data_IF_474813003058
#
_entry.id   IF_474813003058
#
_cell.length_a   1.000
_cell.length_b   1.000
_cell.length_c   1.000
_cell.angle_alpha   90.00
_cell.angle_beta   90.00
_cell.angle_gamma   90.00
#
_symmetry.space_group_name_H-M   'P 1'
#
loop_
_entity.id
_entity.type
_entity.pdbx_description
1 polymer ?
#
# COMPACT_ATOMS: atom_id res chain seq x y z
N UNK A 1 -4.60 18.74 -47.31
CA UNK A 1 -3.61 17.58 -46.96
C UNK A 1 -4.14 17.15 -45.46
N UNK A 2 -4.67 16.49 -45.39
CA UNK A 2 -5.23 14.98 -44.31
C UNK A 2 -4.20 14.55 -43.11
N UNK A 3 -3.73 15.28 -42.26
CA UNK A 3 -3.21 14.09 -41.09
C UNK A 3 -4.17 12.84 -41.07
N UNK A 4 -3.48 11.82 -41.03
CA UNK A 4 -3.83 9.96 -40.55
C UNK A 4 -3.60 10.04 -38.85
N UNK A 5 -4.98 9.85 -38.47
CA UNK A 5 -5.13 9.78 -36.52
C UNK A 5 -4.52 8.72 -37.03
N UNK A 6 -3.42 7.93 -36.23
CA UNK A 6 -3.35 6.55 -35.81
C UNK A 6 -4.31 5.91 -34.68
N UNK A 7 -5.36 4.86 -35.21
CA UNK A 7 -5.84 4.24 -34.45
C UNK A 7 -4.90 3.42 -33.66
N UNK A 8 -4.48 3.55 -32.27
CA UNK A 8 -4.17 2.04 -31.62
C UNK A 8 -4.64 1.32 -30.92
N UNK A 9 -5.58 0.78 -31.96
CA UNK A 9 -6.62 -0.36 -31.59
C UNK A 9 -6.17 -1.27 -31.34
N UNK A 10 -4.98 -1.90 -30.69
CA UNK A 10 -4.05 -3.00 -30.22
C UNK A 10 -5.39 -4.09 -29.43
N UNK A 11 -6.13 -5.26 -30.32
CA UNK A 11 -7.10 -6.29 -29.56
C UNK A 11 -5.81 -7.06 -29.06
N UNK A 12 -6.04 -7.40 -28.03
CA UNK A 12 -5.20 -7.98 -26.83
C UNK A 12 -4.09 -7.58 -26.29
N UNK A 13 -4.23 -6.67 -25.64
CA UNK A 13 -3.33 -6.22 -24.92
C UNK A 13 -3.37 -7.46 -23.45
N UNK A 14 -2.30 -8.22 -23.57
CA UNK A 14 -1.90 -9.32 -22.29
C UNK A 14 -2.52 -8.89 -20.97
N UNK A 15 -3.36 -9.51 -20.54
CA UNK A 15 -3.14 -8.94 -19.04
C UNK A 15 -2.19 -8.77 -18.08
N UNK A 16 -1.45 -7.96 -17.94
CA UNK A 16 0.00 -7.98 -17.98
C UNK A 16 0.07 -8.03 -16.34
N UNK A 17 0.51 -8.57 -15.07
CA UNK A 17 1.03 -8.63 -13.74
C UNK A 17 2.00 -7.92 -13.56
N UNK A 18 2.14 -7.07 -13.34
CA UNK A 18 3.11 -5.79 -12.65
C UNK A 18 3.48 -6.62 -11.78
N UNK A 19 4.88 -7.33 -11.72
CA UNK A 19 5.77 -8.53 -10.66
C UNK A 19 6.09 -7.06 -9.72
N UNK A 20 6.91 -5.84 -10.24
CA UNK A 20 7.38 -5.37 -9.14
C UNK A 20 6.56 -4.30 -8.87
N UNK A 21 5.47 -3.89 -9.70
CA UNK A 21 4.87 -2.58 -9.19
C UNK A 21 3.20 -3.18 -9.07
N UNK A 22 2.64 -4.31 -8.13
CA UNK A 22 1.26 -4.31 -7.78
C UNK A 22 0.26 -3.72 -8.01
N UNK A 23 0.81 -1.98 -7.80
CA UNK A 23 -0.41 -0.71 -8.00
C UNK A 23 -0.62 -0.47 -8.96
N UNK A 24 0.34 -1.20 -9.99
CA UNK A 24 0.07 -0.32 -11.37
C UNK A 24 -0.83 -1.84 -12.18
N UNK A 25 -1.38 -3.21 -11.94
CA UNK A 25 -1.88 -3.97 -11.88
C UNK A 25 -3.20 -3.90 -11.84
N UNK A 26 -4.25 -3.98 -13.01
CA UNK A 26 -5.80 -3.83 -12.31
C UNK A 26 -5.92 -4.78 -11.46
N UNK A 27 -7.20 -4.07 -10.29
CA UNK A 27 -7.35 -4.63 -9.32
C UNK A 27 -7.78 -6.28 -9.21
N UNK A 28 -8.46 -5.95 -10.67
CA UNK A 28 -9.33 -7.46 -10.80
C UNK A 28 -7.99 -8.80 -11.53
N UNK A 29 -7.44 -8.00 -12.02
CA UNK A 29 -6.12 -9.03 -12.07
C UNK A 29 -5.34 -9.70 -10.90
N UNK A 30 -5.31 -8.66 -9.71
CA UNK A 30 -4.64 -9.11 -8.08
C UNK A 30 -5.79 -9.98 -7.57
N UNK A 31 -6.99 -9.40 -7.65
CA UNK A 31 -7.33 -10.21 -7.17
C UNK A 31 -7.83 -11.67 -7.15
N UNK A 32 -7.99 -12.26 -8.57
CA UNK A 32 -7.92 -13.21 -9.36
C UNK A 32 -6.50 -14.00 -8.90
N UNK A 33 -5.52 -13.33 -8.72
CA UNK A 33 -4.25 -14.30 -8.22
C UNK A 33 -3.97 -14.13 -6.74
N UNK A 34 -4.89 -13.72 -6.11
CA UNK A 34 -4.43 -13.58 -4.33
C UNK A 34 -5.31 -14.87 -3.96
N UNK A 35 -4.23 -15.02 -3.34
CA UNK A 35 -4.13 -17.04 -2.73
C UNK A 35 -4.56 -16.25 -0.64
N UNK A 36 -5.14 -16.85 -0.08
CA UNK A 36 -5.35 -16.71 1.27
C UNK A 36 -5.60 -15.61 1.84
N UNK A 37 -5.45 -15.07 3.04
CA UNK A 37 -5.35 -13.64 4.06
C UNK A 37 -7.08 -13.30 3.24
N UNK A 38 -8.13 -14.04 2.63
CA UNK A 38 -9.08 -13.26 2.34
C UNK A 38 -9.79 -12.75 3.32
N UNK A 39 -9.77 -13.48 5.01
CA UNK A 39 -10.03 -12.73 6.01
C UNK A 39 -9.79 -11.99 6.45
N UNK A 40 -8.15 -11.76 6.64
CA UNK A 40 -7.14 -10.61 7.08
C UNK A 40 -7.59 -9.24 5.46
N UNK A 41 -7.98 -9.50 4.52
CA UNK A 41 -8.41 -8.06 3.86
C UNK A 41 -9.91 -8.03 3.99
N UNK A 42 -10.29 -8.89 4.32
CA UNK A 42 -11.65 -8.18 4.39
C UNK A 42 -11.71 -7.04 6.06
N UNK A 43 -10.85 -8.00 7.25
CA UNK A 43 -10.87 -6.97 8.20
C UNK A 43 -10.59 -5.98 8.10
N UNK A 44 -9.18 -6.00 7.36
CA UNK A 44 -8.82 -4.64 7.16
C UNK A 44 -9.64 -3.65 6.51
N UNK A 45 -9.81 -4.09 5.61
CA UNK A 45 -11.25 -3.37 4.76
C UNK A 45 -12.20 -2.58 5.28
N UNK A 46 -12.69 -2.99 6.73
CA UNK A 46 -13.84 -3.06 7.33
C UNK A 46 -13.10 -2.15 8.28
N UNK A 47 -12.16 -2.38 8.96
CA UNK A 47 -11.36 -1.09 9.56
C UNK A 47 -10.81 0.06 9.33
N UNK A 48 -10.83 0.22 7.68
CA UNK A 48 -10.16 1.32 7.37
C UNK A 48 -11.39 1.80 6.81
N UNK A 49 -12.85 0.99 6.72
CA UNK A 49 -14.06 1.96 6.28
C UNK A 49 -14.28 2.31 7.43
N UNK A 50 -14.40 1.92 8.78
CA UNK A 50 -14.74 2.25 10.16
C UNK A 50 -14.52 3.55 10.63
N UNK A 51 -12.78 3.61 9.84
CA UNK A 51 -11.67 4.72 10.14
C UNK A 51 -12.11 5.92 9.58
N UNK A 52 -13.50 5.50 7.62
CA UNK A 52 -13.36 6.40 7.30
C UNK A 52 -15.04 7.54 7.72
N UNK A 53 -15.74 6.29 8.23
CA UNK A 53 -16.98 6.43 8.57
C UNK A 53 -17.27 6.78 10.19
N UNK A 54 -16.67 6.57 11.17
CA UNK A 54 -16.83 6.83 12.35
C UNK A 54 -15.31 7.63 13.09
N UNK A 55 -15.66 8.17 14.13
CA UNK A 55 -14.21 8.75 14.90
C UNK A 55 -13.38 8.08 15.39
N UNK A 56 -13.66 6.72 15.42
CA UNK A 56 -12.64 5.56 15.82
C UNK A 56 -11.34 5.29 14.27
N UNK A 57 -9.79 5.30 14.53
CA UNK A 57 -9.29 5.27 13.89
C UNK A 57 -8.56 4.19 13.97
N UNK A 58 -8.48 3.22 13.11
CA UNK A 58 -8.02 1.93 13.28
C UNK A 58 -6.44 2.57 12.42
N UNK A 59 -5.14 2.03 12.90
CA UNK A 59 -3.66 2.34 12.31
C UNK A 59 -3.24 0.75 11.65
N UNK A 60 -3.25 0.56 11.20
CA UNK A 60 -2.65 -0.82 10.23
C UNK A 60 -1.14 -1.18 10.01
N UNK A 61 -0.62 -2.21 10.59
CA UNK A 61 0.84 -2.12 9.95
C UNK A 61 0.84 -3.91 9.66
N UNK A 62 1.24 -4.29 8.59
CA UNK A 62 1.90 -5.06 7.73
C UNK A 62 2.91 -5.48 7.72
N UNK A 63 3.39 -6.35 8.87
CA UNK A 63 5.23 -7.16 8.47
C UNK A 63 5.25 -8.12 7.90
N UNK A 64 6.60 -8.09 7.12
CA UNK A 64 6.48 -9.51 6.75
C UNK A 64 8.05 -9.24 5.80
N UNK A 65 9.29 -10.30 5.57
CA UNK A 65 10.02 -10.17 4.83
C UNK A 65 9.31 -10.22 3.21
N UNK A 66 10.71 -9.54 2.44
CA UNK A 66 10.42 -9.06 1.08
C UNK A 66 9.80 -9.91 0.07
N UNK A 67 8.77 -9.38 -0.54
CA UNK A 67 8.16 -10.39 -1.44
C UNK A 67 7.21 -11.30 -0.96
N UNK A 68 6.74 -10.97 0.57
CA UNK A 68 5.56 -12.11 0.66
C UNK A 68 3.98 -11.34 0.69
N UNK A 69 3.74 -10.19 -0.50
CA UNK A 69 2.46 -9.86 -0.66
C UNK A 69 1.84 -9.06 -0.12
N UNK A 70 2.56 -8.06 0.55
CA UNK A 70 2.58 -6.74 1.66
C UNK A 70 1.73 -5.95 0.69
N UNK A 71 2.45 -5.90 -0.56
CA UNK A 71 1.98 -4.39 -1.17
C UNK A 71 0.83 -4.59 -2.24
N UNK A 72 0.68 -6.20 -2.48
CA UNK A 72 -0.46 -6.85 -2.82
C UNK A 72 -1.48 -6.83 -2.46
N UNK A 73 -1.46 -6.98 -0.86
CA UNK A 73 -2.70 -6.74 0.33
C UNK A 73 -3.10 -5.36 0.77
N UNK A 74 -2.23 -4.20 0.42
CA UNK A 74 -2.21 -3.32 0.63
C UNK A 74 -3.38 -2.46 -0.66
N UNK A 75 -3.13 -2.94 -1.65
CA UNK A 75 -3.17 -2.52 -2.73
C UNK A 75 -4.92 -3.02 -2.98
N UNK A 76 -5.07 -4.17 -2.87
CA UNK A 76 -6.29 -4.41 -2.74
C UNK A 76 -6.83 -3.93 -1.69
N UNK A 77 -6.68 -3.61 -0.36
CA UNK A 77 -7.70 -2.63 0.95
C UNK A 77 -7.53 -1.49 0.08
N UNK A 78 -7.09 -0.59 -0.24
CA UNK A 78 -7.38 0.78 -1.05
C UNK A 78 -8.14 0.86 -2.25
N UNK A 79 -7.84 -0.33 -2.99
CA UNK A 79 -9.05 -0.99 -4.21
C UNK A 79 -10.56 -0.97 -4.04
N UNK A 80 -10.65 -1.86 -2.66
CA UNK A 80 -11.83 -2.21 -2.75
C UNK A 80 -12.73 -1.00 -1.37
N UNK A 81 -11.60 -0.40 -0.26
CA UNK A 81 -12.40 1.40 -0.15
C UNK A 81 -12.24 1.92 -1.46
N UNK A 82 -11.70 2.64 -2.60
CA UNK A 82 -12.10 3.63 -3.17
C UNK A 82 -13.38 2.81 -3.90
N UNK A 83 -13.62 1.54 -4.36
CA UNK A 83 -15.04 1.24 -4.73
C UNK A 83 -16.33 1.22 -3.23
N UNK A 84 -15.73 1.32 -2.48
CA UNK A 84 -17.34 1.61 -1.77
C UNK A 84 -17.47 3.23 -1.55
N UNK A 85 -18.47 3.43 -2.49
CA UNK A 85 -19.29 4.77 -2.63
C UNK A 85 -19.21 5.50 -1.46
N UNK A 86 -19.74 4.67 -0.11
CA UNK A 86 -19.74 5.46 1.25
C UNK A 86 -18.38 6.49 1.66
N UNK A 87 -17.47 5.25 1.86
CA UNK A 87 -16.16 5.23 2.47
C UNK A 87 -15.71 6.23 1.58
N UNK A 88 -15.29 5.90 -0.07
CA UNK A 88 -14.50 7.22 -0.94
C UNK A 88 -15.21 8.47 -0.79
N UNK A 89 -16.51 8.51 -0.75
CA UNK A 89 -16.62 10.09 -0.09
C UNK A 89 -16.06 10.72 1.43
N UNK A 90 -16.10 9.75 2.38
CA UNK A 90 -15.83 9.88 3.65
C UNK A 90 -13.85 10.49 3.95
N UNK A 91 -13.24 9.62 3.44
CA UNK A 91 -11.70 9.65 3.58
C UNK A 91 -11.27 10.38 1.92
N UNK A 92 -10.17 10.99 2.09
CA UNK A 92 -8.85 11.11 1.15
C UNK A 92 -7.72 9.97 1.33
N UNK A 93 -7.03 9.42 0.44
CA UNK A 93 -5.94 8.84 0.43
C UNK A 93 -4.87 9.78 0.27
N UNK A 94 -3.41 9.27 1.05
CA UNK A 94 -2.30 9.70 0.44
C UNK A 94 -1.72 8.77 0.35
N UNK A 95 -1.06 7.90 -0.89
CA UNK A 95 -0.50 6.58 -0.91
C UNK A 95 1.08 7.15 -1.24
N UNK A 96 2.03 7.23 -0.34
CA UNK A 96 3.50 7.34 -0.03
C UNK A 96 4.16 5.87 -0.75
N UNK A 97 5.01 6.24 -1.66
CA UNK A 97 5.84 5.05 -2.01
C UNK A 97 6.93 4.47 -1.93
N UNK A 98 7.48 3.23 -2.00
CA UNK A 98 9.06 2.84 -1.44
C UNK A 98 10.00 3.45 -0.98
N UNK A 99 10.03 4.02 -2.09
CA UNK A 99 11.29 5.01 -2.15
C UNK A 99 11.41 6.70 -1.63
N UNK A 100 10.30 7.08 -0.97
CA UNK A 100 9.76 8.62 -0.23
C UNK A 100 10.42 8.00 1.12
N UNK A 101 11.71 8.69 1.50
CA UNK A 101 12.34 8.87 2.82
C UNK A 101 12.05 10.51 3.07
N UNK A 102 11.86 10.62 4.44
CA UNK A 102 11.56 11.45 4.95
C UNK A 102 12.68 12.06 6.11
N UNK A 103 13.47 13.15 6.14
CA UNK A 103 14.10 13.26 7.68
C UNK A 103 13.58 13.95 8.51
N UNK A 104 12.11 14.68 8.72
CA UNK A 104 11.18 15.52 9.22
C UNK A 104 9.98 15.38 8.85
N UNK A 105 8.99 16.24 9.54
CA UNK A 105 7.53 15.79 9.38
C UNK A 105 7.43 16.87 8.65
N UNK A 106 8.04 18.16 8.25
CA UNK A 106 7.35 19.18 7.12
C UNK A 106 7.90 18.63 5.89
N UNK A 107 8.84 17.35 5.52
CA UNK A 107 9.14 16.85 4.17
C UNK A 107 7.87 15.64 4.36
N UNK A 108 7.71 15.26 5.30
CA UNK A 108 6.09 13.89 5.32
C UNK A 108 5.11 15.08 4.55
N UNK A 109 4.58 16.21 5.35
CA UNK A 109 3.52 16.57 5.03
C UNK A 109 3.34 17.18 3.82
N UNK A 110 4.34 17.75 3.16
CA UNK A 110 4.75 18.19 1.79
C UNK A 110 4.70 16.99 1.28
N UNK A 111 4.94 15.73 0.99
CA UNK A 111 4.59 14.42 0.42
C UNK A 111 3.13 13.95 0.29
N UNK A 112 2.66 14.10 1.41
CA UNK A 112 1.13 13.76 1.83
C UNK A 112 0.39 14.36 0.87
N UNK A 113 0.79 16.05 0.77
CA UNK A 113 -0.29 16.96 -0.18
C UNK A 113 -0.07 16.70 -1.83
N UNK A 114 1.32 16.37 -2.01
CA UNK A 114 1.94 16.13 -3.54
C UNK A 114 0.83 15.07 -3.66
N UNK A 115 0.70 13.73 -2.67
CA UNK A 115 0.39 12.54 -3.31
C UNK A 115 -1.33 12.45 -2.92
N UNK A 116 -1.96 13.68 -2.41
CA UNK A 116 -3.66 13.91 -2.42
C UNK A 116 -3.29 15.24 -3.74
N UNK A 117 -2.67 16.24 -4.14
CA UNK A 117 -2.75 16.77 -5.05
C UNK A 117 -3.13 15.63 -6.25
N UNK A 118 -2.10 14.80 -6.73
CA UNK A 118 -2.50 13.74 -7.37
C UNK A 118 -3.60 13.34 -7.88
N UNK A 119 -4.00 12.82 -6.84
CA UNK A 119 -5.45 12.50 -6.68
C UNK A 119 -7.13 12.70 -6.50
N UNK A 120 -6.81 14.18 -5.72
CA UNK A 120 -7.60 14.91 -5.83
C UNK A 120 -7.52 16.69 -6.29
N UNK A 121 -7.17 17.24 -7.17
CA UNK A 121 -6.57 18.17 -7.63
C UNK A 121 -7.14 19.02 -7.58
N UNK A 122 -8.78 18.91 -7.37
CA UNK A 122 -9.64 20.24 -7.51
C UNK A 122 -10.01 20.50 -5.65
N UNK A 123 -9.35 19.64 -4.69
CA UNK A 123 -8.95 19.97 -3.51
C UNK A 123 -8.08 20.66 -2.92
N UNK A 124 -6.65 19.90 -3.44
CA UNK A 124 -5.35 20.08 -3.25
C UNK A 124 -4.41 20.55 -4.73
N UNK A 125 -3.54 21.73 -3.93
CA UNK A 125 -3.43 22.59 -5.22
C UNK A 125 -2.15 22.90 -4.90
N UNK A 126 -0.93 22.70 -5.85
CA UNK A 126 0.36 23.06 -5.98
C UNK A 126 0.88 24.78 -5.23
N UNK A 127 -0.21 25.41 -5.63
CA UNK A 127 -0.14 27.32 -5.25
C UNK A 127 -1.06 27.17 -4.05
N UNK A 128 -1.68 26.57 -3.36
CA UNK A 128 -1.51 25.88 -1.89
C UNK A 128 -0.50 26.19 -0.97
N UNK A 129 0.27 25.95 -1.49
CA UNK A 129 1.90 25.71 -0.97
C UNK A 129 2.70 26.49 -0.97
N UNK A 130 2.64 27.52 -1.74
CA UNK A 130 3.75 28.68 -2.29
C UNK A 130 3.85 29.09 -1.43
N UNK A 131 3.21 30.14 -0.67
CA UNK A 131 3.47 30.91 1.13
C UNK A 131 4.56 30.01 1.37
N UNK A 132 4.50 28.71 2.22
CA UNK A 132 5.70 27.89 2.66
C UNK A 132 7.06 27.84 2.05
N UNK A 133 7.56 28.17 1.39
CA UNK A 133 8.71 28.73 0.90
C UNK A 133 9.62 29.77 1.35
N UNK A 134 8.86 30.58 1.74
CA UNK A 134 8.63 31.54 2.66
C UNK A 134 9.23 31.95 4.04
N UNK A 135 8.85 30.54 4.79
CA UNK A 135 8.94 30.65 5.69
C UNK A 135 9.76 30.17 6.35
N UNK A 136 10.44 30.51 7.91
CA UNK A 136 11.43 29.55 8.64
C UNK A 136 10.72 28.01 8.83
N UNK A 137 11.77 26.83 9.14
CA UNK A 137 10.90 25.61 9.14
C UNK A 137 10.07 25.66 9.68
N UNK A 138 10.01 25.07 11.31
CA UNK A 138 8.94 25.52 12.19
C UNK A 138 7.16 26.56 11.65
N UNK A 139 7.55 27.83 11.19
CA UNK A 139 6.06 28.29 10.40
C UNK A 139 5.68 27.29 9.26
N UNK A 140 6.44 27.45 8.43
CA UNK A 140 6.37 26.39 7.15
C UNK A 140 5.42 25.28 7.35
N UNK A 141 6.04 24.44 8.85
CA UNK A 141 5.81 23.10 8.87
C UNK A 141 3.63 23.33 9.27
N UNK A 142 3.90 24.02 10.20
CA UNK A 142 2.45 24.89 11.09
C UNK A 142 1.63 25.19 9.97
N UNK A 143 2.50 26.22 8.98
CA UNK A 143 1.53 26.32 7.49
C UNK A 143 0.93 25.44 6.53
N UNK A 144 1.73 24.37 5.97
CA UNK A 144 1.52 23.25 5.31
C UNK A 144 0.72 21.98 5.91
N UNK A 145 0.74 21.78 7.39
CA UNK A 145 -0.17 21.32 8.33
C UNK A 145 -2.10 21.58 8.37
N UNK A 146 -1.96 23.68 8.54
CA UNK A 146 -3.12 23.71 8.50
C UNK A 146 -3.79 23.91 6.91
N UNK A 147 -3.08 23.94 5.74
CA UNK A 147 -3.31 23.94 4.45
C UNK A 147 -4.06 22.47 3.91
N UNK A 148 -3.50 21.61 4.78
CA UNK A 148 -3.65 19.92 4.53
C UNK A 148 -5.19 19.82 4.77
N UNK A 149 -5.36 20.44 6.57
CA UNK A 149 -6.42 19.76 7.68
C UNK A 149 -7.43 20.77 6.41
N UNK A 150 -7.03 21.53 6.17
CA UNK A 150 -8.41 22.62 5.36
C UNK A 150 -8.87 22.08 4.57
N UNK A 151 -7.74 21.57 3.20
CA UNK A 151 -8.48 20.84 2.02
C UNK A 151 -9.07 19.46 2.52
N UNK A 152 -8.51 18.73 3.65
CA UNK A 152 -9.56 17.55 4.32
C UNK A 152 -11.04 17.92 5.04
N UNK A 153 -11.20 18.91 5.36
CA UNK A 153 -12.53 19.34 5.50
C UNK A 153 -12.90 18.32 6.92
N UNK A 154 -13.96 17.79 6.85
CA UNK A 154 -14.50 16.84 7.80
C UNK A 154 -14.03 15.48 7.64
N UNK A 155 -13.21 15.11 6.15
CA UNK A 155 -12.81 13.70 6.12
C UNK A 155 -11.91 13.30 6.56
N UNK A 156 -11.66 11.78 6.36
CA UNK A 156 -10.53 11.24 7.33
C UNK A 156 -9.60 11.02 5.80
N UNK A 157 -8.25 11.45 6.29
CA UNK A 157 -6.98 11.24 5.87
C UNK A 157 -6.64 9.75 5.95
N UNK A 158 -6.18 8.95 5.37
CA UNK A 158 -5.89 7.96 4.91
C UNK A 158 -4.14 7.76 4.64
N UNK A 159 -3.78 7.52 5.21
CA UNK A 159 -1.58 7.79 4.66
C UNK A 159 -1.39 6.20 4.38
N UNK A 160 -0.98 5.63 3.31
CA UNK A 160 -0.81 4.43 2.58
C UNK A 160 0.70 4.99 2.64
N UNK A 161 1.24 3.49 3.34
CA UNK A 161 3.10 4.21 3.37
C UNK A 161 3.77 2.85 3.65
N UNK A 162 4.59 2.66 2.31
CA UNK A 162 5.40 1.23 2.35
C UNK A 162 6.52 1.42 2.70
N UNK A 163 7.13 0.54 3.65
CA UNK A 163 8.32 0.48 4.55
C UNK A 163 8.66 1.65 5.20
N UNK A 164 7.37 1.75 6.54
CA UNK A 164 7.31 1.96 7.81
C UNK A 164 8.41 2.00 7.75
N UNK A 165 9.16 1.09 7.99
CA UNK A 165 10.74 0.87 8.99
C UNK A 165 11.83 2.16 8.07
N UNK A 166 11.91 1.98 6.73
CA UNK A 166 13.06 3.20 6.43
C UNK A 166 12.51 4.81 6.55
N UNK A 167 10.93 4.50 6.13
CA UNK A 167 10.81 6.36 7.37
C UNK A 167 10.68 6.60 8.34
N UNK A 168 10.45 5.49 9.16
CA UNK A 168 11.49 5.78 10.65
C UNK A 168 12.74 5.94 10.71
N UNK A 169 13.37 5.25 10.14
CA UNK A 169 15.15 5.24 10.05
C UNK A 169 15.04 6.66 10.09
N UNK A 170 14.70 6.92 8.35
CA UNK A 170 15.07 8.57 8.07
C UNK A 170 14.69 9.86 8.88
N UNK A 171 13.51 9.76 9.59
CA UNK A 171 13.12 10.79 10.51
C UNK A 171 13.82 10.50 12.03
N UNK A 172 14.06 9.87 12.78
CA UNK A 172 14.80 9.90 13.59
C UNK A 172 13.69 9.46 14.66
N UNK A 173 14.22 9.51 15.80
CA UNK A 173 13.50 9.71 17.37
C UNK A 173 12.61 10.75 17.00
N UNK A 174 13.23 12.04 16.71
CA UNK A 174 12.43 13.30 16.99
C UNK A 174 11.46 13.93 15.72
N UNK A 175 11.91 13.59 14.58
CA UNK A 175 10.50 13.12 13.53
C UNK A 175 9.55 12.21 14.09
N UNK A 176 9.96 11.01 14.90
CA UNK A 176 8.72 10.39 14.92
C UNK A 176 7.87 10.48 15.77
N UNK A 177 8.76 11.52 17.27
CA UNK A 177 7.60 12.34 18.15
C UNK A 177 6.93 13.21 17.32
N UNK A 178 6.94 14.00 16.59
CA UNK A 178 6.56 15.08 16.09
C UNK A 178 5.49 14.42 15.61
N UNK A 179 5.74 13.69 14.86
CA UNK A 179 4.81 12.21 13.66
C UNK A 179 3.80 12.14 14.79
N UNK A 180 4.15 11.98 15.80
CA UNK A 180 2.92 10.77 16.86
C UNK A 180 2.23 12.17 17.50
N UNK A 181 2.75 13.29 17.68
CA UNK A 181 2.25 14.13 17.88
C UNK A 181 1.24 14.95 17.13
N UNK A 182 1.48 15.18 16.22
CA UNK A 182 0.44 15.56 14.89
C UNK A 182 -0.67 14.60 14.57
N UNK A 183 -0.37 13.31 14.39
CA UNK A 183 -1.51 12.80 14.38
C UNK A 183 -2.33 12.71 15.50
N UNK A 184 -1.74 12.83 17.18
CA UNK A 184 -2.71 12.68 18.22
C UNK A 184 -3.87 14.05 18.12
N UNK A 185 -3.23 15.15 17.61
CA UNK A 185 -3.48 15.99 17.44
C UNK A 185 -4.84 16.42 16.80
N UNK A 186 -4.34 15.47 15.62
CA UNK A 186 -5.42 15.52 14.59
C UNK A 186 -6.04 13.98 14.49
N UNK A 187 -7.14 13.75 15.27
CA UNK A 187 -7.74 12.39 15.17
C UNK A 187 -8.54 11.87 14.09
N UNK A 188 -8.62 13.12 12.60
CA UNK A 188 -9.02 12.56 11.37
C UNK A 188 -7.78 11.45 10.56
N UNK A 189 -6.85 11.06 11.32
CA UNK A 189 -5.63 10.78 10.46
C UNK A 189 -6.02 9.50 10.94
N UNK A 190 -5.75 8.74 9.88
CA UNK A 190 -5.41 6.87 9.81
C UNK A 190 -4.67 6.14 9.35
N UNK A 191 -3.52 5.45 9.73
CA UNK A 191 -2.28 4.69 8.59
C UNK A 191 -2.43 3.60 8.51
N UNK A 192 -2.39 3.13 6.95
CA UNK A 192 -1.97 2.16 7.00
C UNK A 192 -0.70 1.60 6.18
N UNK A 193 0.32 0.77 6.86
CA UNK A 193 1.52 0.88 6.82
C UNK A 193 2.24 -0.52 6.36
N UNK A 194 3.36 -0.41 5.81
CA UNK A 194 3.87 -1.97 5.82
C UNK A 194 5.35 -2.10 6.52
N UNK A 195 5.94 -2.94 6.64
CA UNK A 195 7.95 -3.07 7.47
C UNK A 195 7.64 -4.21 6.57
N UNK A 196 9.25 -4.28 6.31
CA UNK A 196 10.07 -5.31 6.05
C UNK A 196 10.31 -6.35 7.25
N UNK A 197 10.65 -5.53 8.50
CA UNK A 197 10.36 -5.95 10.17
C UNK A 197 9.65 -5.12 10.65
N UNK A 198 9.42 -6.06 11.87
CA UNK A 198 9.50 -4.97 12.96
C UNK A 198 10.29 -4.44 13.17
N UNK A 199 10.03 -2.69 13.31
CA UNK A 199 11.16 -2.37 13.73
C UNK A 199 11.31 -2.20 15.55
N UNK A 200 12.19 -1.99 15.97
CA UNK A 200 12.68 -1.95 17.33
C UNK A 200 11.62 -0.52 18.13
N UNK A 201 11.52 0.33 17.21
CA UNK A 201 10.86 1.19 17.49
C UNK A 201 9.54 1.14 18.07
N UNK A 202 8.71 -0.20 17.50
CA UNK A 202 7.43 -0.70 17.69
C UNK A 202 7.21 -1.47 18.52
N UNK A 203 8.52 -1.83 19.00
CA UNK A 203 8.54 -2.95 20.52
C UNK A 203 9.29 -2.34 21.42
N UNK A 204 9.64 -1.34 21.20
CA UNK A 204 10.73 -0.38 22.45
C UNK A 204 9.33 0.40 23.44
N UNK A 205 8.91 0.01 24.80
CA UNK A 205 8.39 0.75 25.21
C UNK A 205 9.07 2.73 25.31
N UNK A 206 10.31 3.02 24.98
CA UNK A 206 10.37 4.01 25.08
C UNK A 206 9.99 5.04 23.55
N UNK A 207 9.71 4.33 22.72
CA UNK A 207 9.60 4.86 20.94
C UNK A 207 8.63 5.37 21.19
N UNK A 208 8.73 6.27 20.29
CA UNK A 208 6.57 7.53 19.97
C UNK A 208 5.87 6.52 19.58
N UNK A 209 6.04 5.31 18.91
CA UNK A 209 4.92 4.42 18.29
C UNK A 209 4.71 3.17 19.21
N UNK A 210 5.34 2.84 19.93
CA UNK A 210 4.58 1.74 21.05
C UNK A 210 3.18 1.40 20.91
N UNK A 211 3.00 0.38 20.80
CA UNK A 211 1.60 -0.07 20.78
C UNK A 211 0.96 0.48 19.54
N UNK A 212 1.07 1.57 18.88
CA UNK A 212 0.35 2.27 18.08
C UNK A 212 -0.15 1.71 17.52
N UNK A 213 0.37 0.40 16.43
CA UNK A 213 -0.55 0.16 15.46
C UNK A 213 -1.16 -1.79 15.88
N UNK A 214 -1.85 -1.58 14.90
CA UNK A 214 -2.54 -3.13 14.77
C UNK A 214 -1.45 -3.56 14.29
N UNK A 215 -1.07 -4.76 14.08
CA UNK A 215 0.36 -5.30 13.62
C UNK A 215 -0.31 -6.60 13.16
N UNK A 216 -0.19 -6.89 12.03
CA UNK A 216 0.04 -8.11 10.96
C UNK A 216 0.95 -8.59 10.67
N UNK A 217 1.50 -9.95 10.86
CA UNK A 217 2.45 -10.82 10.36
C UNK A 217 2.11 -11.20 9.60
N UNK A 218 3.31 -11.16 8.11
CA UNK A 218 2.70 -12.26 6.91
C UNK A 218 3.73 -12.98 6.60
N UNK A 219 3.45 -13.82 6.39
CA UNK A 219 4.75 -15.03 6.23
C UNK A 219 4.52 -15.35 4.99
N UNK A 220 5.85 -15.61 4.25
CA UNK A 220 5.94 -16.36 3.11
C UNK A 220 5.02 -17.53 2.68
N UNK A 221 4.81 -18.19 1.72
CA UNK A 221 3.83 -18.64 1.18
C UNK A 221 4.26 -19.98 1.55
N UNK A 222 3.49 -21.47 2.11
CA UNK A 222 3.49 -22.70 2.20
C UNK A 222 4.03 -23.33 0.73
N UNK A 223 4.12 -24.42 0.76
CA UNK A 223 4.07 -25.26 -0.84
C UNK A 223 2.68 -25.12 -1.73
N UNK A 224 1.43 -25.52 -0.84
CA UNK A 224 0.22 -25.76 -1.02
C UNK A 224 -0.30 -24.10 -1.63
N UNK A 225 -0.04 -23.09 -1.03
CA UNK A 225 -0.24 -22.05 -0.84
C UNK A 225 0.21 -21.26 -2.26
N UNK A 226 1.78 -21.86 -2.62
CA UNK A 226 2.74 -21.58 -4.14
C UNK A 226 1.83 -22.42 -4.87
N UNK A 227 1.07 -23.62 -4.54
CA UNK A 227 0.73 -24.46 -6.08
C UNK A 227 -0.49 -23.34 -6.16
N UNK A 228 -1.38 -22.96 -5.41
CA UNK A 228 -3.18 -22.03 -5.67
C UNK A 228 -2.59 -21.07 -5.88
N UNK A 229 -1.75 -20.53 -6.12
CA UNK A 229 -0.65 -19.04 -6.58
C UNK A 229 -0.55 -19.47 -8.19
N UNK A 230 -0.11 -20.50 -8.58
CA UNK A 230 0.37 -20.99 -9.59
C UNK A 230 -0.59 -21.47 -10.38
N UNK A 231 -1.39 -21.77 -9.83
CA UNK A 231 -3.17 -22.45 -10.71
C UNK A 231 -3.85 -21.39 -10.92
N UNK A 232 -3.77 -20.65 -9.99
CA UNK A 232 -4.79 -19.21 -10.20
C UNK A 232 -4.02 -18.16 -10.93
N UNK A 233 -2.99 -18.23 -11.24
CA UNK A 233 -2.18 -17.06 -12.43
C UNK A 233 -2.48 -17.94 -13.82
N UNK A 234 -2.06 -19.25 -13.98
CA UNK A 234 -2.61 -20.33 -14.89
C UNK A 234 -3.76 -19.94 -15.66
N UNK A 235 -4.99 -20.33 -15.19
CA UNK A 235 -6.72 -20.00 -15.02
C UNK A 235 -6.68 -18.55 -15.54
N UNK A 236 -5.70 -17.71 -14.77
CA UNK A 236 -6.00 -16.40 -15.51
C UNK A 236 -5.37 -15.68 -16.73
N UNK A 237 -4.26 -16.59 -17.36
CA UNK A 237 -3.60 -16.67 -18.42
C UNK A 237 -4.38 -17.81 -19.60
N UNK A 238 -5.19 -18.43 -18.88
CA UNK A 238 -6.19 -19.31 -20.10
C UNK A 238 -5.09 -20.82 -20.21
N UNK A 239 -4.22 -21.25 -19.42
CA UNK A 239 -3.11 -21.85 -19.52
C UNK A 239 -3.95 -23.59 -18.80
N UNK A 240 -4.20 -24.10 -19.02
CA UNK A 240 -4.87 -25.38 -18.40
C UNK A 240 -4.63 -26.58 -18.48
N UNK A 241 -3.30 -26.49 -19.40
CA UNK A 241 -2.11 -27.43 -19.44
C UNK A 241 -1.19 -27.80 -18.32
N UNK A 242 -0.89 -26.21 -17.91
CA UNK A 242 0.06 -26.21 -16.58
C UNK A 242 -0.63 -26.56 -15.03
N UNK A 243 -2.44 -26.16 -15.51
CA UNK A 243 -2.97 -26.52 -14.17
C UNK A 243 -2.82 -28.17 -13.52
N UNK A 244 -3.29 -28.73 -15.01
CA UNK A 244 -2.80 -30.06 -14.91
C UNK A 244 -1.54 -30.62 -14.81
N UNK A 245 -0.87 -30.04 -14.90
CA UNK A 245 0.76 -30.82 -15.13
C UNK A 245 0.73 -30.50 -13.44
N UNK A 246 0.20 -29.38 -12.60
CA UNK A 246 0.86 -28.87 -11.49
C UNK A 246 -0.32 -29.79 -10.41
N UNK A 247 -1.36 -30.70 -11.10
CA UNK A 247 -2.00 -32.27 -10.24
C UNK A 247 -1.03 -32.63 -10.41
N UNK A 248 0.04 -33.25 -11.56
CA UNK A 248 0.57 -34.43 -11.14
C UNK A 248 1.80 -34.42 -10.39
N UNK A 249 2.13 -35.65 -9.53
CA UNK A 249 3.43 -35.91 -8.72
C UNK A 249 4.41 -35.21 -9.55
N UNK A 250 4.76 -34.71 -10.57
CA UNK A 250 5.99 -34.57 -11.27
C UNK A 250 5.75 -32.93 -11.05
N UNK A 251 4.37 -32.23 -11.31
CA UNK A 251 4.22 -30.94 -10.80
C UNK A 251 4.59 -30.41 -9.75
N UNK A 252 3.98 -31.23 -8.77
CA UNK A 252 4.06 -31.14 -7.26
C UNK A 252 5.52 -31.03 -6.98
N UNK A 253 6.94 -32.16 -7.27
CA UNK A 253 7.72 -32.12 -6.75
C UNK A 253 8.52 -30.47 -7.42
N UNK A 254 7.93 -29.99 -8.71
CA UNK A 254 8.78 -29.13 -8.76
C UNK A 254 8.54 -27.82 -7.97
N UNK A 255 7.22 -27.53 -8.00
CA UNK A 255 6.72 -26.66 -6.63
C UNK A 255 7.74 -26.50 -5.49
N UNK A 256 7.74 -27.69 -5.06
CA UNK A 256 8.37 -27.81 -3.55
C UNK A 256 9.66 -27.76 -3.68
N UNK A 257 10.48 -28.11 -5.18
CA UNK A 257 11.56 -27.30 -5.44
C UNK A 257 11.95 -26.32 -5.30
N UNK A 258 10.94 -25.70 -6.44
CA UNK A 258 10.86 -23.89 -6.74
C UNK A 258 10.49 -23.19 -4.99
N UNK A 259 9.84 -23.80 -4.27
CA UNK A 259 9.77 -23.20 -2.73
C UNK A 259 11.02 -23.22 -1.78
N UNK A 260 11.75 -24.41 -2.23
CA UNK A 260 13.08 -24.25 -1.27
C UNK A 260 13.96 -23.93 -1.59
N UNK A 261 13.76 -22.65 -3.27
CA UNK A 261 14.89 -22.33 -3.55
C UNK A 261 14.58 -20.92 -3.69
N UNK A 262 12.87 -20.56 -3.64
CA UNK A 262 12.21 -19.22 -3.58
C UNK A 262 12.54 -18.70 -1.89
N UNK A 263 12.01 -19.90 -0.57
CA UNK A 263 11.90 -19.38 0.14
C UNK A 263 10.01 -18.88 0.75
N UNK A 264 9.44 -19.63 -0.33
CA UNK A 264 8.08 -19.41 -0.51
C UNK A 264 7.62 -17.47 -0.71
N UNK A 265 8.99 -16.98 -1.83
CA UNK A 265 8.57 -15.16 -1.97
C UNK A 265 7.37 -15.72 -3.25
N UNK A 266 6.46 -14.54 -3.43
CA UNK A 266 5.31 -14.64 -4.20
C UNK A 266 6.20 -14.13 -5.88
N UNK A 267 6.74 -13.17 -5.23
CA UNK A 267 7.17 -12.52 -6.59
C UNK A 267 8.23 -13.78 -7.33
N UNK A 268 8.79 -14.47 -7.08
CA UNK A 268 9.71 -14.94 -7.71
C UNK A 268 8.70 -16.20 -8.47
N UNK A 269 7.57 -16.85 -7.85
CA UNK A 269 6.69 -17.35 -8.53
C UNK A 269 5.66 -16.92 -9.56
N UNK A 270 5.49 -15.43 -9.56
CA UNK A 270 5.01 -14.70 -10.58
C UNK A 270 6.00 -14.12 -11.33
N UNK A 271 7.21 -13.96 -11.27
CA UNK A 271 8.47 -13.65 -12.35
C UNK A 271 8.48 -15.22 -13.30
N UNK A 272 8.39 -16.45 -12.23
CA UNK A 272 8.51 -17.64 -13.11
C UNK A 272 7.55 -18.36 -13.85
N UNK A 273 6.21 -17.59 -13.38
CA UNK A 273 4.69 -17.91 -14.39
C UNK A 273 4.64 -17.23 -15.84
N UNK A 274 5.59 -16.29 -15.91
CA UNK A 274 5.63 -15.02 -17.29
C UNK A 274 6.13 -16.23 -18.51
#
# INVERSE_FOLDING_TARGET
>A
MKNPTADFTHPEAARSIWVFTPSRTAPEDLEAIFVQRHELLKDAVERVRESALTDHKHHLLFVGPRGCGKTHLVTLIVSRISADAEAAAALRLAWLNEDETCTNLLELLLKIHAALEKRYPTEFRADDLAGAYELKAVAAQDFVAQRLLTGLGPTTLVIVTENLDALFDSMGQEGQKQLRAFIQEHPQIAIVATAQRLVEDLSDRTSPFFGFFQTEHLKTLTVEQATDLLQNIARHQGKDEVIEFLDTSRGRSRVRALHHLSGGNHRIYIVLSQ
#
